data_IF_901700351104
#
_entry.id   IF_901700351104
#
_cell.length_a   1.000
_cell.length_b   1.000
_cell.length_c   1.000
_cell.angle_alpha   90.00
_cell.angle_beta   90.00
_cell.angle_gamma   90.00
#
_symmetry.space_group_name_H-M   'P 1'
#
loop_
_entity.id
_entity.type
_entity.pdbx_description
1 polymer ?
#
# COMPACT_ATOMS: atom_id res chain seq x y z
N UNK A 1 -25.94 -17.75 -1.57
CA UNK A 1 -25.55 -18.05 -0.45
C UNK A 1 -24.06 -18.41 -0.49
N UNK A 2 -23.41 -19.64 -0.83
CA UNK A 2 -21.84 -19.41 -1.36
C UNK A 2 -21.42 -18.93 -2.21
N UNK A 3 -22.22 -18.25 -3.08
CA UNK A 3 -21.66 -17.48 -4.43
C UNK A 3 -21.96 -16.05 -3.96
N UNK A 4 -22.35 -15.66 -3.24
CA UNK A 4 -22.30 -14.38 -2.57
C UNK A 4 -21.24 -14.34 -1.42
N UNK A 5 -20.68 -15.26 -0.89
CA UNK A 5 -19.35 -15.25 -0.10
C UNK A 5 -18.44 -14.73 -1.35
N UNK A 6 -18.27 -15.96 -2.42
CA UNK A 6 -17.50 -15.96 -3.05
C UNK A 6 -17.02 -14.69 -3.87
N UNK A 7 -18.23 -13.95 -4.60
CA UNK A 7 -18.23 -12.36 -5.09
C UNK A 7 -17.78 -12.07 -3.73
N UNK A 8 -18.05 -11.33 -2.79
CA UNK A 8 -17.85 -10.63 -1.89
C UNK A 8 -16.01 -10.62 -1.57
N UNK A 9 -15.44 -11.87 -1.70
CA UNK A 9 -13.83 -11.88 -1.51
C UNK A 9 -13.43 -11.38 -2.82
N UNK A 10 -14.06 -11.98 -3.91
CA UNK A 10 -13.60 -11.19 -5.18
C UNK A 10 -13.78 -9.63 -5.23
N UNK A 11 -14.75 -8.81 -4.93
CA UNK A 11 -14.67 -7.78 -4.61
C UNK A 11 -13.90 -6.85 -3.86
N UNK A 12 -13.68 -7.25 -3.10
CA UNK A 12 -13.16 -7.06 -1.87
C UNK A 12 -11.45 -7.19 -1.64
N UNK A 13 -10.70 -8.61 -2.45
CA UNK A 13 -9.53 -8.51 -3.09
C UNK A 13 -9.50 -7.64 -4.14
N UNK A 14 -10.14 -6.70 -5.21
CA UNK A 14 -10.41 -6.74 -6.35
C UNK A 14 -10.17 -4.70 -5.77
N UNK A 15 -10.84 -4.87 -4.83
CA UNK A 15 -10.34 -3.62 -3.89
C UNK A 15 -9.11 -3.06 -3.22
N UNK A 16 -8.93 -4.04 -2.88
CA UNK A 16 -7.00 -3.76 -2.31
C UNK A 16 -6.50 -3.45 -2.97
N UNK A 17 -6.40 -4.57 -4.44
CA UNK A 17 -5.67 -4.69 -5.41
C UNK A 17 -5.26 -3.04 -6.04
N UNK A 18 -6.55 -3.08 -6.18
CA UNK A 18 -7.10 -1.19 -6.59
C UNK A 18 -6.16 0.30 -5.94
N UNK A 19 -6.01 -0.20 -4.52
CA UNK A 19 -5.46 0.86 -3.33
C UNK A 19 -3.95 0.45 -3.70
N UNK A 20 -3.70 -1.30 -3.60
CA UNK A 20 -2.27 -0.96 -3.72
C UNK A 20 -1.49 -0.31 -5.12
N UNK A 21 -2.26 -0.42 -6.17
CA UNK A 21 -2.05 0.03 -7.36
C UNK A 21 -1.65 1.88 -7.18
N UNK A 22 -2.91 2.27 -6.78
CA UNK A 22 -2.62 3.98 -6.20
C UNK A 22 -1.55 4.22 -5.19
N UNK A 23 -1.16 3.64 -4.35
CA UNK A 23 -0.13 3.60 -3.34
C UNK A 23 0.99 3.70 -4.33
N UNK A 24 1.05 2.75 -4.64
CA UNK A 24 2.94 2.27 -5.81
C UNK A 24 2.99 3.84 -7.01
N UNK A 25 2.15 4.57 -6.97
CA UNK A 25 2.21 5.77 -7.82
C UNK A 25 2.66 6.38 -7.04
N UNK A 26 1.87 6.99 -5.78
CA UNK A 26 2.54 7.79 -4.82
C UNK A 26 4.03 8.02 -4.38
N UNK A 27 4.14 6.55 -4.05
CA UNK A 27 5.48 5.85 -3.53
C UNK A 27 6.68 5.98 -4.74
N UNK A 28 6.42 6.05 -6.02
CA UNK A 28 6.76 6.65 -7.39
C UNK A 28 7.47 8.11 -6.90
N UNK A 29 6.60 8.30 -6.86
CA UNK A 29 6.68 10.49 -6.85
C UNK A 29 7.23 10.43 -5.58
N UNK A 30 6.95 9.65 -4.13
CA UNK A 30 8.08 10.47 -3.10
C UNK A 30 9.33 9.74 -3.70
N UNK A 31 9.54 9.12 -4.10
CA UNK A 31 11.28 8.54 -4.64
C UNK A 31 11.52 9.89 -5.65
N UNK A 32 11.39 9.87 -6.61
CA UNK A 32 10.83 10.99 -7.44
C UNK A 32 11.54 12.49 -7.05
N UNK A 33 11.21 13.13 -5.64
CA UNK A 33 11.10 13.67 -5.28
C UNK A 33 12.25 13.97 -4.40
N UNK A 34 12.69 12.93 -3.50
CA UNK A 34 13.97 12.63 -3.03
C UNK A 34 15.03 12.65 -3.52
N UNK A 35 14.92 12.21 -5.16
CA UNK A 35 16.22 11.87 -6.02
C UNK A 35 17.00 13.20 -6.27
N UNK A 36 15.60 13.89 -6.50
CA UNK A 36 15.54 15.16 -7.09
C UNK A 36 16.15 16.27 -5.66
N UNK A 37 16.21 16.01 -4.49
CA UNK A 37 16.79 17.03 -3.27
C UNK A 37 18.21 16.51 -3.28
N UNK A 38 18.07 15.42 -3.53
CA UNK A 38 19.66 14.65 -3.81
C UNK A 38 20.13 14.91 -4.20
N UNK A 39 20.05 15.48 -5.90
CA UNK A 39 20.42 15.83 -7.14
C UNK A 39 21.07 17.20 -6.41
N UNK A 40 19.90 17.92 -6.32
CA UNK A 40 20.21 19.33 -5.98
C UNK A 40 21.11 19.85 -4.64
N UNK A 41 21.13 19.04 -3.38
CA UNK A 41 22.25 19.12 -2.81
C UNK A 41 23.60 18.62 -2.74
N UNK A 42 23.92 17.70 -3.83
CA UNK A 42 24.43 17.11 -4.34
C UNK A 42 25.80 18.20 -5.37
N UNK A 43 24.46 18.87 -6.06
CA UNK A 43 25.15 19.98 -6.79
C UNK A 43 25.75 21.29 -6.24
N UNK A 44 24.83 21.68 -4.54
CA UNK A 44 25.43 22.50 -3.75
C UNK A 44 27.01 22.23 -3.16
N UNK A 45 26.71 21.19 -2.63
CA UNK A 45 27.93 20.41 -2.21
C UNK A 45 29.07 20.76 -3.40
N UNK A 46 28.87 19.97 -4.88
CA UNK A 46 29.96 19.79 -5.45
C UNK A 46 30.61 21.09 -5.86
N UNK A 47 29.59 22.38 -6.02
CA UNK A 47 30.35 23.43 -6.16
C UNK A 47 30.58 24.34 -5.02
N UNK A 48 30.26 23.92 -3.75
CA UNK A 48 31.46 24.64 -2.88
C UNK A 48 32.53 23.95 -2.39
N UNK A 49 32.63 22.96 -2.80
CA UNK A 49 34.45 21.90 -2.95
C UNK A 49 34.97 22.89 -3.93
N UNK A 50 34.26 22.93 -5.13
CA UNK A 50 34.99 23.73 -6.36
C UNK A 50 35.11 25.07 -6.04
N UNK A 51 34.70 25.87 -5.22
CA UNK A 51 35.13 27.67 -5.06
C UNK A 51 36.23 27.17 -3.75
N UNK A 52 35.98 25.77 -3.28
CA UNK A 52 37.11 26.10 -1.85
C UNK A 52 38.33 25.85 -2.62
N UNK A 53 38.59 25.14 -3.72
CA UNK A 53 39.73 24.66 -4.04
C UNK A 53 40.57 25.56 -5.35
N UNK A 54 39.86 25.99 -5.95
CA UNK A 54 40.09 27.49 -7.18
C UNK A 54 39.79 28.70 -6.27
N UNK A 55 39.69 29.40 -5.93
CA UNK A 55 39.36 30.66 -5.26
C UNK A 55 39.46 31.20 -3.79
N UNK A 56 40.56 30.98 -3.88
CA UNK A 56 41.02 31.29 -2.08
C UNK A 56 41.02 32.93 -1.82
N UNK A 57 41.16 33.77 -3.09
CA UNK A 57 41.25 34.99 -2.79
C UNK A 57 40.55 35.66 -3.76
N UNK A 58 39.48 35.38 -4.75
CA UNK A 58 38.89 35.95 -5.06
C UNK A 58 37.37 35.89 -4.80
N UNK A 59 36.64 36.23 -4.16
CA UNK A 59 35.27 36.26 -3.62
C UNK A 59 34.12 37.09 -4.77
N UNK A 60 33.69 36.37 -6.00
CA UNK A 60 32.94 37.12 -6.74
C UNK A 60 31.72 37.34 -6.45
N UNK A 61 31.31 38.96 -5.88
CA UNK A 61 30.27 39.10 -5.56
C UNK A 61 29.03 39.28 -6.83
N UNK A 62 28.01 39.06 -6.62
CA UNK A 62 27.02 39.14 -6.89
C UNK A 62 26.07 37.54 -7.88
N UNK A 63 26.67 36.59 -8.85
CA UNK A 63 26.19 35.89 -9.15
C UNK A 63 26.02 34.53 -7.86
N UNK A 64 26.32 34.53 -6.88
CA UNK A 64 26.67 33.56 -6.39
C UNK A 64 25.39 33.66 -5.20
N UNK A 65 24.96 34.77 -4.55
CA UNK A 65 23.83 35.27 -4.10
C UNK A 65 22.43 34.87 -5.11
N UNK A 66 22.25 35.27 -6.41
CA UNK A 66 21.18 35.27 -7.04
C UNK A 66 21.03 33.37 -7.10
N UNK A 67 22.24 32.67 -7.11
CA UNK A 67 22.60 31.15 -7.09
C UNK A 67 21.73 30.58 -5.67
N UNK A 68 22.51 30.83 -4.61
CA UNK A 68 22.10 30.50 -3.46
C UNK A 68 21.11 30.73 -3.16
N UNK A 69 20.04 32.06 -3.61
CA UNK A 69 18.59 32.10 -3.32
C UNK A 69 18.28 31.32 -4.26
N UNK A 70 18.16 30.90 -5.45
CA UNK A 70 17.79 30.11 -5.98
C UNK A 70 17.84 28.19 -5.50
N UNK A 71 18.74 27.84 -4.86
CA UNK A 71 18.98 26.78 -4.42
C UNK A 71 18.04 26.54 -3.09
N UNK A 72 17.95 28.21 -2.40
CA UNK A 72 17.04 28.18 -1.28
C UNK A 72 15.68 28.19 -1.09
N UNK A 73 14.78 28.37 -3.08
CA UNK A 73 13.36 28.36 -2.86
C UNK A 73 13.41 27.42 -3.98
N UNK A 74 14.40 26.60 -4.68
CA UNK A 74 14.26 25.34 -5.10
C UNK A 74 14.06 24.04 -3.82
N UNK A 75 14.78 24.03 -3.31
CA UNK A 75 14.95 23.15 -1.40
C UNK A 75 13.32 23.51 -1.09
N UNK A 76 12.88 24.69 -0.97
CA UNK A 76 11.97 25.19 0.25
C UNK A 76 10.56 24.22 -1.15
N UNK A 77 10.42 24.52 -2.38
CA UNK A 77 9.83 24.28 -2.80
C UNK A 77 9.61 22.46 -3.38
N UNK A 78 11.02 21.74 -2.79
CA UNK A 78 10.67 20.35 -3.09
C UNK A 78 10.12 19.67 -1.96
N UNK A 79 10.65 20.22 -0.72
CA UNK A 79 10.20 19.99 0.62
C UNK A 79 8.54 20.62 0.55
N UNK A 80 7.93 21.32 0.06
CA UNK A 80 6.19 21.58 0.37
C UNK A 80 6.08 20.41 -0.30
N UNK A 81 6.38 20.07 -1.81
CA UNK A 81 5.83 18.97 -2.62
C UNK A 81 5.98 17.73 -1.96
N UNK A 82 7.35 17.53 -1.44
CA UNK A 82 7.08 16.06 -0.78
C UNK A 82 6.19 15.86 0.53
N UNK A 83 6.01 17.42 1.37
CA UNK A 83 4.82 17.07 2.30
C UNK A 83 3.73 16.60 1.99
N UNK A 84 2.88 17.49 0.56
CA UNK A 84 2.41 16.98 0.16
C UNK A 84 2.11 15.66 -0.19
N UNK A 85 2.86 15.05 -0.82
CA UNK A 85 3.18 13.63 -1.46
C UNK A 85 2.80 12.56 -0.06
N UNK A 86 3.37 13.46 1.45
CA UNK A 86 3.16 12.41 2.52
C UNK A 86 2.07 12.47 3.56
N UNK A 87 1.46 13.30 3.36
CA UNK A 87 0.24 13.61 3.44
C UNK A 87 -0.91 12.79 2.92
N UNK A 88 -0.76 12.70 1.49
CA UNK A 88 -1.71 12.06 0.45
C UNK A 88 -1.04 10.28 0.74
N UNK A 89 0.20 9.90 0.71
CA UNK A 89 0.83 8.86 1.38
C UNK A 89 -0.20 8.15 2.59
N UNK A 90 -0.49 8.95 3.64
CA UNK A 90 -0.86 8.93 4.73
C UNK A 90 -2.13 8.43 4.88
N UNK A 91 -3.16 9.21 3.84
CA UNK A 91 -4.47 8.75 3.58
C UNK A 91 -4.69 7.75 2.82
N UNK A 92 -3.50 7.60 1.51
CA UNK A 92 -3.83 5.66 1.11
C UNK A 92 -3.24 4.80 1.72
N UNK A 93 -2.40 5.20 2.61
CA UNK A 93 -2.33 3.95 3.43
C UNK A 93 -3.51 2.93 4.51
N UNK A 94 -3.97 4.47 5.08
CA UNK A 94 -5.10 4.14 5.70
C UNK A 94 -6.17 3.34 5.37
N UNK A 95 -6.75 3.95 3.84
CA UNK A 95 -7.56 2.92 3.19
C UNK A 95 -6.84 1.61 2.32
N UNK A 96 -6.03 1.92 2.44
CA UNK A 96 -4.89 0.20 1.92
C UNK A 96 -5.63 -0.32 3.40
N UNK A 97 -5.14 -0.15 4.68
CA UNK A 97 -5.35 -0.89 5.89
C UNK A 97 -6.63 -1.20 5.66
N UNK A 98 -7.87 -0.33 5.29
CA UNK A 98 -8.66 -0.63 5.75
C UNK A 98 -9.69 -1.59 4.76
N UNK A 99 -9.35 -1.79 3.36
CA UNK A 99 -9.77 -2.21 2.52
C UNK A 99 -8.58 -4.15 2.47
N UNK A 100 -7.74 -3.74 3.07
CA UNK A 100 -6.81 -5.22 3.66
C UNK A 100 -7.68 -5.86 4.69
N UNK A 101 -8.20 -5.33 5.53
CA UNK A 101 -9.13 -5.70 6.54
C UNK A 101 -10.43 -5.96 6.64
N UNK A 102 -11.06 -5.83 5.40
CA UNK A 102 -12.15 -5.87 4.86
C UNK A 102 -12.52 -7.32 3.70
N UNK A 103 -11.00 -7.66 3.18
CA UNK A 103 -10.21 -8.64 2.28
C UNK A 103 -10.39 -9.63 3.47
N UNK A 104 -9.70 -9.42 4.44
CA UNK A 104 -9.25 -10.67 5.10
C UNK A 104 -10.58 -10.84 6.34
N UNK A 105 -11.50 -9.88 6.49
CA UNK A 105 -13.08 -10.36 7.12
C UNK A 105 -13.48 -11.55 6.18
N UNK A 106 -13.90 -10.58 5.13
CA UNK A 106 -14.45 -11.69 3.60
C UNK A 106 -14.03 -13.16 3.41
N UNK A 107 -12.85 -13.30 3.65
CA UNK A 107 -12.07 -14.56 3.53
C UNK A 107 -12.61 -15.51 4.57
N UNK A 108 -12.55 -14.81 5.71
CA UNK A 108 -12.81 -15.24 7.58
C UNK A 108 -14.39 -16.07 7.01
N UNK A 109 -15.32 -14.80 7.10
CA UNK A 109 -16.67 -15.40 7.04
C UNK A 109 -16.99 -16.55 5.85
N UNK A 110 -16.26 -16.65 4.57
CA UNK A 110 -16.82 -17.78 3.46
C UNK A 110 -15.42 -18.97 4.10
N UNK A 111 -14.69 -19.08 4.85
CA UNK A 111 -14.24 -20.03 5.62
C UNK A 111 -15.14 -20.91 6.87
N UNK A 112 -15.66 -19.72 7.12
CA UNK A 112 -16.69 -19.71 8.55
C UNK A 112 -17.96 -20.99 7.38
N UNK A 113 -18.62 -20.05 6.62
CA UNK A 113 -19.90 -20.61 5.78
C UNK A 113 -19.36 -21.47 5.28
N UNK A 114 -18.58 -22.10 4.44
CA UNK A 114 -17.72 -23.23 3.97
C UNK A 114 -17.69 -24.91 5.44
N UNK A 115 -17.47 -24.14 6.41
CA UNK A 115 -17.31 -25.15 7.57
C UNK A 115 -18.61 -25.46 8.34
N UNK A 116 -19.58 -24.60 7.98
CA UNK A 116 -21.03 -24.98 8.82
C UNK A 116 -21.34 -25.93 7.40
N UNK A 117 -21.29 -25.45 6.41
CA UNK A 117 -21.80 -26.52 5.53
C UNK A 117 -21.41 -27.64 5.35
N UNK A 118 -20.47 -28.05 5.51
CA UNK A 118 -19.61 -29.48 5.67
C UNK A 118 -20.03 -29.78 6.93
N UNK A 119 -20.43 -29.49 8.17
CA UNK A 119 -20.98 -29.86 9.38
C UNK A 119 -22.18 -30.61 9.13
N UNK A 120 -23.01 -29.43 8.55
CA UNK A 120 -24.44 -29.95 8.45
C UNK A 120 -24.32 -31.20 7.15
N UNK A 121 -23.77 -31.17 6.05
CA UNK A 121 -23.46 -31.77 5.66
C UNK A 121 -23.16 -33.77 5.78
N UNK A 122 -21.92 -33.56 6.81
CA UNK A 122 -21.74 -34.42 7.76
C UNK A 122 -22.73 -34.99 8.76
N UNK A 123 -23.81 -34.51 9.30
CA UNK A 123 -24.37 -35.12 10.33
C UNK A 123 -25.58 -35.52 9.42
N UNK A 124 -26.26 -34.62 8.03
CA UNK A 124 -26.77 -35.57 7.12
C UNK A 124 -26.79 -36.79 7.01
N UNK A 125 -25.42 -37.48 6.46
CA UNK A 125 -24.65 -38.40 6.17
C UNK A 125 -24.68 -39.44 7.32
N UNK A 126 -24.93 -39.12 8.48
CA UNK A 126 -24.32 -40.16 9.33
C UNK A 126 -26.03 -40.48 10.13
N UNK A 127 -26.87 -39.44 9.89
CA UNK A 127 -27.77 -39.47 10.70
C UNK A 127 -29.04 -40.69 8.96
N UNK A 128 -28.65 -40.07 7.65
CA UNK A 128 -28.83 -41.51 6.84
C UNK A 128 -28.40 -43.05 6.90
N UNK A 129 -27.24 -42.85 7.22
CA UNK A 129 -26.24 -43.77 7.44
C UNK A 129 -27.24 -45.07 8.72
N UNK A 130 -27.38 -44.09 9.74
CA UNK A 130 -28.29 -44.87 10.96
C UNK A 130 -29.72 -45.17 10.53
N UNK A 131 -29.96 -44.43 9.90
CA UNK A 131 -31.48 -44.48 9.39
C UNK A 131 -31.77 -46.25 8.40
N UNK A 132 -30.48 -46.05 7.50
CA UNK A 132 -30.24 -47.23 7.18
C UNK A 132 -29.67 -48.92 7.49
N UNK A 133 -29.30 -48.41 8.75
CA UNK A 133 -28.53 -49.50 9.74
C UNK A 133 -30.27 -50.00 10.76
N UNK A 134 -30.67 -49.07 11.00
CA UNK A 134 -32.09 -49.42 11.75
C UNK A 134 -33.00 -50.73 11.03
N UNK A 135 -33.10 -49.75 9.67
CA UNK A 135 -34.19 -50.56 8.81
C UNK A 135 -33.11 -51.86 8.44
N UNK A 136 -32.37 -52.01 8.30
CA UNK A 136 -31.54 -53.12 7.77
C UNK A 136 -31.82 -54.43 9.48
N UNK A 137 -31.60 -53.60 10.32
CA UNK A 137 -32.20 -54.70 11.50
C UNK A 137 -32.93 -54.72 11.89
N UNK A 138 -33.86 -54.29 11.52
CA UNK A 138 -36.14 -54.30 11.54
C UNK A 138 -35.93 -55.08 10.51
N UNK A 139 -35.72 -55.30 9.20
CA UNK A 139 -36.31 -56.96 8.12
C UNK A 139 -34.82 -58.16 8.55
N UNK A 140 -34.65 -58.44 9.68
CA UNK A 140 -33.81 -59.91 10.01
C UNK A 140 -34.85 -60.11 11.20
#
# INVERSE_FOLDING_TARGET
MKDDFNELVAITDARFRAEQAKLRDILQEEKRLRDKASELEAAQRGAQLQYASECAGQRIYGGDVLWLGWIGRARRQLQIELARVLVEKGKRMSALSHAHGRKIASESLESDARRKERAESQKQDIEQEQALFLLDHWFR
#
